data_IF_245634123318
#
_entry.id   IF_245634123318
#
_cell.length_a   1.000
_cell.length_b   1.000
_cell.length_c   1.000
_cell.angle_alpha   90.00
_cell.angle_beta   90.00
_cell.angle_gamma   90.00
#
_symmetry.space_group_name_H-M   'P 1'
#
loop_
_entity.id
_entity.type
_entity.pdbx_description
1 polymer ?
#
# COMPACT_ATOMS: atom_id res chain seq x y z
N UNK A 1 3.76 -16.49 8.56
CA UNK A 1 2.94 -14.93 7.98
C UNK A 1 2.04 -14.22 9.37
N UNK A 2 2.32 -13.21 10.06
CA UNK A 2 1.59 -13.07 11.06
C UNK A 2 0.48 -12.56 10.37
N UNK A 3 -1.28 -12.73 11.53
CA UNK A 3 -2.31 -12.38 10.47
C UNK A 3 -2.49 -10.95 10.19
N UNK A 4 -2.58 -10.45 8.64
CA UNK A 4 -2.38 -9.50 7.80
C UNK A 4 -3.41 -8.66 8.58
N UNK A 5 -4.38 -8.78 9.44
CA UNK A 5 -4.96 -8.18 10.19
C UNK A 5 -4.95 -7.29 11.71
N UNK A 6 -3.34 -6.74 11.63
CA UNK A 6 -2.58 -6.52 12.91
C UNK A 6 -1.85 -5.43 11.95
N UNK A 7 -2.26 -5.22 11.29
CA UNK A 7 -1.10 -3.67 10.83
C UNK A 7 -2.14 -1.97 11.25
N UNK A 8 -1.49 -1.11 11.73
CA UNK A 8 -1.65 -0.13 12.01
C UNK A 8 -2.59 0.84 10.76
N UNK A 9 -3.94 1.26 11.46
CA UNK A 9 -4.74 1.73 10.53
C UNK A 9 -5.64 0.59 10.01
N UNK A 10 -5.44 -0.56 10.25
CA UNK A 10 -6.93 -1.71 9.16
C UNK A 10 -7.90 -1.42 9.76
N UNK A 11 -9.36 -0.91 9.29
CA UNK A 11 -9.78 -1.15 9.10
C UNK A 11 -11.32 -1.96 8.53
N UNK A 12 -12.02 -2.81 8.17
CA UNK A 12 -12.55 -3.41 7.61
C UNK A 12 -13.29 -3.34 6.84
N UNK A 13 -13.61 -1.59 6.74
CA UNK A 13 -14.58 -0.90 5.41
C UNK A 13 -13.95 0.24 5.20
N UNK A 14 -12.58 -0.08 5.06
CA UNK A 14 -11.57 1.11 4.55
C UNK A 14 -11.22 0.71 2.68
N UNK A 15 -11.95 -0.27 1.85
CA UNK A 15 -11.90 -0.43 0.56
C UNK A 15 -13.36 0.04 -0.16
N UNK A 16 -13.05 0.95 -1.23
CA UNK A 16 -14.81 0.95 -1.25
C UNK A 16 -15.08 -0.02 -1.94
N UNK A 17 -16.61 -0.41 -2.01
CA UNK A 17 -17.43 -1.53 -2.46
C UNK A 17 -16.58 -2.62 -3.75
N UNK A 18 -16.85 -1.30 -4.77
CA UNK A 18 -15.40 -1.26 -6.31
C UNK A 18 -14.87 -2.22 -6.30
N UNK A 19 -13.90 -1.66 -5.16
CA UNK A 19 -12.70 -2.48 -5.14
C UNK A 19 -12.56 -3.96 -4.83
N UNK A 20 -13.58 -3.84 -3.16
CA UNK A 20 -13.50 -5.30 -2.78
C UNK A 20 -14.04 -5.85 -3.72
N UNK A 21 -15.24 -5.55 -4.18
CA UNK A 21 -15.63 -7.18 -5.22
C UNK A 21 -14.91 -7.12 -6.49
N UNK A 22 -14.26 -6.29 -6.58
CA UNK A 22 -12.88 -6.69 -8.27
C UNK A 22 -11.90 -7.36 -7.38
N UNK A 23 -11.49 -7.35 -6.00
CA UNK A 23 -10.64 -8.26 -5.19
C UNK A 23 -11.46 -9.58 -5.18
N UNK A 24 -12.54 -9.74 -4.58
CA UNK A 24 -13.71 -10.95 -4.99
C UNK A 24 -13.57 -11.59 -5.89
N UNK A 25 -13.73 -10.97 -7.26
CA UNK A 25 -13.87 -11.74 -8.60
C UNK A 25 -12.55 -11.87 -9.24
N UNK A 26 -11.41 -11.34 -8.70
CA UNK A 26 -9.91 -11.84 -9.00
C UNK A 26 -9.71 -12.97 -8.10
N UNK A 27 -9.90 -13.15 -6.87
CA UNK A 27 -10.07 -14.36 -6.19
C UNK A 27 -10.91 -15.52 -6.22
N UNK A 28 -12.03 -15.59 -7.02
CA UNK A 28 -13.01 -16.51 -7.74
C UNK A 28 -12.57 -17.04 -8.71
N UNK A 29 -11.88 -15.94 -9.75
CA UNK A 29 -11.17 -16.21 -10.99
C UNK A 29 -9.79 -16.99 -10.67
N UNK A 30 -8.80 -17.27 -9.87
CA UNK A 30 -7.78 -17.86 -9.37
C UNK A 30 -8.13 -19.11 -8.96
N UNK A 31 -9.35 -19.31 -8.16
CA UNK A 31 -9.84 -20.41 -7.77
C UNK A 31 -10.41 -21.29 -8.66
N UNK A 32 -11.31 -20.77 -9.71
CA UNK A 32 -11.54 -21.84 -10.96
C UNK A 32 -10.61 -22.25 -11.75
N UNK A 33 -8.91 -21.94 -11.43
CA UNK A 33 -7.83 -22.73 -11.95
C UNK A 33 -8.20 -24.10 -11.50
N UNK A 34 -7.98 -25.25 -12.26
CA UNK A 34 -7.95 -26.47 -12.42
C UNK A 34 -6.59 -27.01 -11.33
N UNK A 35 -5.46 -27.03 -12.14
CA UNK A 35 -4.33 -27.37 -11.47
C UNK A 35 -3.88 -27.05 -10.31
N UNK A 36 -3.65 -27.52 -9.17
CA UNK A 36 -3.16 -27.10 -8.32
C UNK A 36 -1.98 -26.34 -8.48
N UNK A 37 -1.09 -26.36 -9.05
CA UNK A 37 0.15 -25.77 -9.42
C UNK A 37 0.41 -25.04 -10.03
N UNK A 38 -0.55 -24.75 -11.25
CA UNK A 38 -1.04 -23.72 -12.37
C UNK A 38 -1.62 -22.33 -11.02
N UNK A 39 -2.55 -23.35 -10.56
CA UNK A 39 -3.47 -22.03 -9.60
C UNK A 39 -2.09 -21.18 -8.66
N UNK A 40 -1.45 -21.96 -7.56
CA UNK A 40 -0.54 -21.86 -6.95
C UNK A 40 0.69 -20.27 -7.37
N UNK A 41 0.96 -20.84 -9.07
CA UNK A 41 1.79 -20.30 -10.24
C UNK A 41 0.97 -18.86 -10.24
N UNK A 42 -0.49 -18.64 -10.64
CA UNK A 42 -1.15 -17.42 -10.77
C UNK A 42 -1.40 -16.85 -9.78
N UNK A 43 -1.36 -17.33 -8.15
CA UNK A 43 -1.90 -16.31 -7.37
C UNK A 43 -0.48 -15.55 -7.17
N UNK A 44 0.35 -16.51 -7.07
CA UNK A 44 2.14 -15.81 -7.23
C UNK A 44 2.05 -14.71 -7.98
N UNK A 45 1.73 -14.66 -9.48
CA UNK A 45 1.94 -13.93 -10.01
C UNK A 45 1.06 -12.42 -9.96
N UNK A 46 -0.26 -13.01 -9.50
CA UNK A 46 -1.17 -11.82 -8.97
C UNK A 46 -0.89 -10.86 -7.85
N UNK A 47 0.05 -11.47 -6.85
CA UNK A 47 0.80 -10.72 -6.13
C UNK A 47 2.06 -10.43 -6.61
N UNK A 48 2.79 -10.57 -7.10
CA UNK A 48 3.89 -9.86 -7.62
C UNK A 48 3.14 -8.88 -8.66
N UNK A 49 2.07 -8.24 -9.38
CA UNK A 49 1.79 -7.28 -9.95
C UNK A 49 0.64 -6.60 -8.97
N UNK A 50 0.08 -6.97 -8.10
CA UNK A 50 -0.42 -6.20 -7.11
C UNK A 50 0.70 -5.19 -6.41
N UNK A 51 1.74 -5.63 -5.83
CA UNK A 51 2.84 -5.09 -5.69
C UNK A 51 2.92 -3.76 -6.34
N UNK A 52 3.05 -3.53 -7.58
CA UNK A 52 2.92 -2.47 -8.51
C UNK A 52 1.95 -1.38 -8.51
N UNK A 53 0.41 -2.10 -8.50
CA UNK A 53 -0.46 -1.80 -8.06
C UNK A 53 -0.84 -0.74 -6.99
N UNK A 54 -0.29 -1.40 -5.65
CA UNK A 54 -0.02 -0.91 -4.33
C UNK A 54 0.82 0.13 -4.83
N UNK A 55 1.77 0.49 -5.48
CA UNK A 55 2.29 1.69 -5.50
C UNK A 55 2.01 3.10 -6.12
N UNK A 56 0.62 2.94 -7.01
CA UNK A 56 -0.53 3.62 -7.42
C UNK A 56 -1.31 4.41 -6.05
N UNK A 57 -1.70 3.30 -5.13
CA UNK A 57 -2.16 3.95 -3.73
C UNK A 57 -1.32 4.17 -2.79
N UNK A 58 -0.38 3.97 -3.12
CA UNK A 58 0.90 4.51 -1.86
C UNK A 58 1.25 6.08 -2.42
N UNK A 59 0.86 6.54 -3.48
CA UNK A 59 1.28 7.76 -4.25
C UNK A 59 0.80 9.07 -3.75
N UNK A 60 -0.91 9.14 -3.32
CA UNK A 60 -1.07 10.08 -2.51
C UNK A 60 -0.48 10.33 -1.49
N UNK A 61 -0.05 9.64 -0.64
CA UNK A 61 0.76 9.36 0.97
C UNK A 61 2.12 10.23 0.82
N UNK A 62 2.78 9.62 -0.58
CA UNK A 62 4.32 10.50 -0.95
C UNK A 62 3.94 12.17 -1.08
N UNK A 63 2.83 12.31 -1.77
CA UNK A 63 2.46 13.65 -2.29
C UNK A 63 2.21 14.35 -0.88
N UNK A 64 1.61 14.07 0.14
CA UNK A 64 1.23 14.86 1.13
C UNK A 64 2.14 14.70 1.57
N UNK A 65 3.37 13.93 2.16
CA UNK A 65 4.54 14.15 2.82
C UNK A 65 5.44 15.23 2.24
N UNK A 66 5.44 14.64 0.88
CA UNK A 66 6.19 15.86 0.34
C UNK A 66 5.61 17.37 0.08
N UNK A 67 4.34 17.65 0.03
CA UNK A 67 3.49 19.23 0.63
C UNK A 67 4.05 19.35 1.90
N UNK A 68 3.69 18.76 2.40
CA UNK A 68 4.41 18.97 4.17
C UNK A 68 6.04 19.32 3.96
N UNK A 69 6.72 18.86 3.67
CA UNK A 69 8.08 18.83 3.60
C UNK A 69 8.38 20.43 2.59
N UNK A 70 7.35 21.06 1.54
CA UNK A 70 8.00 22.04 0.93
C UNK A 70 7.05 23.47 2.05
N UNK A 71 6.32 22.67 2.76
CA UNK A 71 5.78 23.43 4.07
C UNK A 71 6.31 23.87 5.03
N UNK A 72 8.07 23.30 4.85
CA UNK A 72 8.97 23.91 5.88
C UNK A 72 8.69 22.71 7.69
N UNK A 73 8.26 21.26 7.36
CA UNK A 73 7.40 20.87 8.21
C UNK A 73 8.94 19.84 8.39
N UNK A 74 9.03 19.54 10.03
CA UNK A 74 10.34 18.95 10.18
C UNK A 74 9.63 17.58 10.10
N UNK A 75 11.05 16.52 9.83
CA UNK A 75 10.46 14.97 10.38
C UNK A 75 10.12 14.73 11.38
N UNK A 76 10.11 15.16 12.59
CA UNK A 76 9.61 14.97 13.77
C UNK A 76 7.97 15.29 13.66
N UNK A 77 7.94 16.68 13.56
CA UNK A 77 6.64 17.69 13.08
C UNK A 77 5.65 16.56 12.72
N UNK A 78 6.00 15.85 11.40
CA UNK A 78 5.32 14.99 10.36
C UNK A 78 5.13 13.64 11.66
N UNK A 79 6.12 13.24 12.16
CA UNK A 79 5.95 11.48 12.76
C UNK A 79 5.09 11.82 13.54
N UNK A 80 5.09 13.41 14.54
CA UNK A 80 3.50 13.24 15.49
C UNK A 80 3.08 13.61 15.53
N UNK A 81 2.46 14.40 14.71
CA UNK A 81 1.09 15.09 13.29
C UNK A 81 0.44 13.44 12.57
N UNK A 82 1.54 12.72 11.95
CA UNK A 82 0.82 11.08 11.40
C UNK A 82 0.85 10.17 12.40
N UNK A 83 1.34 10.15 13.57
CA UNK A 83 1.59 8.84 14.26
C UNK A 83 2.02 7.85 13.62
N UNK A 84 2.89 8.33 13.04
CA UNK A 84 4.21 7.58 12.13
C UNK A 84 5.37 7.66 13.12
N UNK A 85 6.59 6.70 12.93
CA UNK A 85 7.60 6.72 13.40
C UNK A 85 8.34 7.65 12.27
N UNK A 86 9.41 8.12 12.92
CA UNK A 86 10.58 8.87 12.30
C UNK A 86 11.36 8.33 11.81
N UNK A 87 10.79 7.14 11.46
CA UNK A 87 11.80 6.01 10.53
C UNK A 87 11.15 6.12 9.68
N UNK A 88 9.76 5.97 9.65
CA UNK A 88 8.70 5.37 8.93
C UNK A 88 8.74 6.83 7.88
N UNK A 89 8.67 8.40 8.90
CA UNK A 89 8.88 9.67 7.63
C UNK A 89 10.13 9.40 6.67
N UNK A 90 10.90 9.25 7.71
CA UNK A 90 12.35 9.34 6.48
C UNK A 90 12.36 8.50 5.37
N UNK A 91 11.82 7.21 5.36
CA UNK A 91 11.29 6.21 4.07
C UNK A 91 10.54 6.67 3.73
N UNK A 92 9.53 7.78 3.72
CA UNK A 92 8.37 7.90 3.00
C UNK A 92 8.75 9.64 1.99
N UNK A 93 9.53 10.33 2.37
CA UNK A 93 10.49 11.29 2.31
C UNK A 93 11.43 10.80 1.16
N UNK A 94 12.09 10.06 1.11
CA UNK A 94 13.12 9.31 0.46
C UNK A 94 12.21 8.99 -0.79
N UNK A 95 11.37 8.07 -0.45
CA UNK A 95 10.37 7.50 -1.59
C UNK A 95 9.87 8.50 -2.49
N UNK A 96 9.64 9.43 -1.83
CA UNK A 96 9.04 10.73 -2.88
C UNK A 96 10.26 11.30 -3.35
N UNK A 97 11.63 11.42 -3.25
CA UNK A 97 12.30 11.97 -3.69
C UNK A 97 13.09 11.26 -4.83
N UNK A 98 13.08 9.51 -4.77
CA UNK A 98 13.19 9.25 -5.81
C UNK A 98 12.02 9.01 -7.10
N UNK A 99 10.80 9.56 -6.54
CA UNK A 99 9.93 9.75 -7.18
C UNK A 99 9.60 11.24 -8.13
N UNK A 100 10.78 12.07 -7.66
CA UNK A 100 10.49 13.44 -8.07
C UNK A 100 9.51 14.62 -7.48
N UNK A 101 9.40 14.02 -5.84
CA UNK A 101 8.02 14.74 -5.99
C UNK A 101 8.29 15.73 -4.85
N UNK A 102 9.63 16.10 -4.39
CA UNK A 102 10.43 16.83 -3.51
C UNK A 102 11.35 18.01 -4.24
#
# INVERSE_FOLDING_TARGET
>A
MPPRRRRDGYRPETLTPALSDALDAEGARLDGIEGPLERIAAVGAVYAALDDALDVIALPRLRAIAELRAQGWSYDRIAVATELSKGRVAQLVRAAGDRHLL
#
